data_IF_817688881353
#
_entry.id   IF_817688881353
#
_cell.length_a   1.000
_cell.length_b   1.000
_cell.length_c   1.000
_cell.angle_alpha   90.00
_cell.angle_beta   90.00
_cell.angle_gamma   90.00
#
_symmetry.space_group_name_H-M   'P 1'
#
loop_
_entity.id
_entity.type
_entity.pdbx_description
1 polymer ?
#
# COMPACT_ATOMS: atom_id res chain seq x y z
N UNK A 1 22.98 -12.71 68.65
CA UNK A 1 24.66 -12.39 69.14
C UNK A 1 24.92 -12.60 67.60
N UNK A 2 25.09 -10.80 67.32
CA UNK A 2 25.93 -10.27 66.62
C UNK A 2 27.24 -11.07 66.22
N UNK A 3 28.33 -11.36 65.05
CA UNK A 3 29.63 -11.13 64.63
C UNK A 3 29.53 -11.13 63.04
N UNK A 4 29.72 -9.63 62.72
CA UNK A 4 30.10 -8.98 61.65
C UNK A 4 31.32 -9.65 61.51
N UNK A 5 32.27 -10.02 60.20
CA UNK A 5 33.76 -10.38 59.48
C UNK A 5 33.27 -10.45 58.35
N UNK A 6 33.36 -9.13 57.99
CA UNK A 6 34.89 -8.55 56.68
C UNK A 6 34.93 -9.71 55.16
N UNK A 7 34.28 -8.81 54.31
CA UNK A 7 34.61 -8.86 52.85
C UNK A 7 35.97 -9.42 52.14
N UNK A 8 36.28 -10.13 51.27
CA UNK A 8 37.09 -10.24 50.31
C UNK A 8 37.03 -10.92 49.11
N UNK A 9 36.50 -10.08 48.24
CA UNK A 9 37.35 -10.34 46.36
C UNK A 9 36.68 -11.29 45.80
N UNK A 10 36.26 -11.00 44.75
CA UNK A 10 35.06 -12.14 43.74
C UNK A 10 36.05 -13.09 43.38
N UNK A 11 35.24 -13.87 42.84
CA UNK A 11 35.48 -14.70 41.66
C UNK A 11 34.60 -15.67 41.19
N UNK A 12 33.56 -15.08 40.04
CA UNK A 12 32.03 -16.38 39.60
C UNK A 12 33.22 -17.40 38.80
N UNK A 13 33.46 -18.42 39.49
CA UNK A 13 33.74 -19.51 38.59
C UNK A 13 32.49 -20.16 37.96
N UNK A 14 32.39 -20.06 36.35
CA UNK A 14 31.83 -21.07 35.81
C UNK A 14 32.37 -21.97 35.43
N UNK A 15 32.09 -23.02 35.85
CA UNK A 15 32.20 -24.57 35.38
C UNK A 15 31.19 -25.36 34.18
N UNK A 16 31.82 -25.30 33.07
CA UNK A 16 31.13 -26.15 32.20
C UNK A 16 31.92 -27.27 31.27
N UNK A 17 31.59 -28.26 31.78
CA UNK A 17 32.20 -29.81 30.90
C UNK A 17 33.89 -29.69 30.71
N UNK A 18 34.46 -30.31 31.52
CA UNK A 18 35.54 -31.88 31.49
C UNK A 18 36.66 -30.58 30.76
N UNK A 19 37.43 -29.86 30.92
CA UNK A 19 39.45 -29.64 30.54
C UNK A 19 39.20 -28.13 31.02
N UNK A 20 40.33 -28.08 32.06
CA UNK A 20 41.09 -26.95 32.46
C UNK A 20 41.97 -26.71 31.68
N UNK A 21 41.86 -25.19 30.80
CA UNK A 21 42.80 -24.90 30.13
C UNK A 21 43.67 -23.71 30.56
N UNK A 22 45.23 -24.93 31.40
CA UNK A 22 46.00 -23.55 31.40
C UNK A 22 46.88 -22.80 30.75
N UNK A 23 46.57 -21.91 29.92
CA UNK A 23 47.85 -21.63 28.78
C UNK A 23 48.39 -20.07 28.46
N UNK A 24 49.76 -20.01 28.86
CA UNK A 24 50.18 -19.17 29.59
C UNK A 24 50.42 -18.22 28.69
N UNK A 25 50.81 -16.94 28.64
CA UNK A 25 51.21 -15.76 28.10
C UNK A 25 52.01 -16.09 27.74
N UNK A 26 53.19 -16.12 26.70
CA UNK A 26 54.33 -16.04 26.16
C UNK A 26 54.50 -15.05 24.99
N UNK A 27 54.81 -13.97 25.23
CA UNK A 27 55.06 -13.01 23.75
C UNK A 27 56.11 -13.40 22.89
N UNK A 28 55.71 -13.76 21.78
CA UNK A 28 56.89 -13.80 20.85
C UNK A 28 56.47 -12.56 19.94
N UNK A 29 57.63 -11.86 19.89
CA UNK A 29 57.74 -10.35 19.26
C UNK A 29 57.64 -11.41 17.75
N UNK A 30 57.20 -10.69 16.34
CA UNK A 30 57.60 -9.89 15.23
C UNK A 30 56.55 -10.02 13.86
N UNK A 31 56.72 -9.02 13.73
CA UNK A 31 56.05 -8.41 12.25
C UNK A 31 55.56 -8.92 11.59
N UNK A 32 53.58 -7.75 12.24
CA UNK A 32 52.64 -7.97 11.21
C UNK A 32 51.95 -6.63 11.00
N UNK A 33 52.46 -5.48 10.65
CA UNK A 33 52.14 -4.32 10.21
C UNK A 33 51.06 -4.18 8.98
N UNK A 34 50.34 -5.62 8.76
CA UNK A 34 49.71 -5.73 7.32
C UNK A 34 48.20 -6.33 8.47
N UNK A 35 48.50 -6.52 9.42
CA UNK A 35 46.97 -7.00 10.48
C UNK A 35 46.53 -6.20 10.94
N UNK A 36 46.53 -4.94 11.01
CA UNK A 36 46.04 -3.61 11.42
C UNK A 36 44.96 -3.20 10.36
N UNK A 37 45.09 -3.28 9.31
CA UNK A 37 44.12 -2.84 8.07
C UNK A 37 42.74 -3.45 7.88
N UNK A 38 43.18 -5.17 8.17
CA UNK A 38 42.16 -6.09 7.00
C UNK A 38 41.30 -5.85 8.83
N UNK A 39 41.78 -6.09 9.89
CA UNK A 39 40.76 -6.32 10.86
C UNK A 39 40.03 -4.67 11.26
N UNK A 40 40.49 -3.47 11.26
CA UNK A 40 39.64 -2.49 10.86
C UNK A 40 38.61 -2.31 9.67
N UNK A 41 38.73 -2.81 8.58
CA UNK A 41 38.01 -2.66 7.63
C UNK A 41 36.65 -3.68 7.91
N UNK A 42 37.28 -4.74 8.22
CA UNK A 42 36.11 -6.08 8.68
C UNK A 42 35.22 -5.18 10.00
N UNK A 43 35.56 -4.60 10.82
CA UNK A 43 35.00 -3.93 11.83
C UNK A 43 34.24 -2.81 11.31
N UNK A 44 34.64 -2.13 10.45
CA UNK A 44 33.90 -0.80 10.13
C UNK A 44 33.03 -1.35 8.89
N UNK A 45 33.17 -2.07 7.95
CA UNK A 45 32.43 -3.06 7.40
C UNK A 45 30.39 -3.78 8.17
N UNK A 46 30.85 -4.46 9.63
CA UNK A 46 30.18 -4.97 10.40
C UNK A 46 29.41 -3.74 10.80
N UNK A 47 29.82 -2.50 11.11
CA UNK A 47 28.99 -1.54 11.73
C UNK A 47 28.14 -1.11 10.74
N UNK A 48 28.45 -0.69 8.82
CA UNK A 48 27.56 -0.60 8.44
C UNK A 48 27.05 -1.63 7.58
N UNK A 49 27.10 -2.39 8.01
CA UNK A 49 26.14 -3.44 7.72
C UNK A 49 25.01 -3.75 9.05
N UNK A 50 25.57 -3.38 10.16
CA UNK A 50 24.49 -3.10 11.66
C UNK A 50 23.66 -1.92 11.44
N UNK A 51 24.28 -0.94 10.64
CA UNK A 51 22.99 0.51 10.09
C UNK A 51 21.65 0.06 9.29
N UNK A 52 22.19 -1.02 8.36
CA UNK A 52 21.03 -1.23 7.27
C UNK A 52 19.88 -1.90 8.20
N UNK A 53 20.26 -2.09 9.15
CA UNK A 53 18.72 -3.28 9.66
C UNK A 53 17.69 -2.22 10.68
N UNK A 54 17.51 -1.18 10.78
CA UNK A 54 16.57 -0.21 10.66
C UNK A 54 15.19 -0.27 9.91
N UNK A 55 14.93 -1.40 9.36
CA UNK A 55 13.34 -1.21 9.13
C UNK A 55 12.63 -1.00 10.05
N UNK A 56 11.82 0.08 10.11
CA UNK A 56 10.92 0.79 11.44
C UNK A 56 9.92 -0.66 11.96
N UNK A 57 9.92 -2.14 12.06
CA UNK A 57 8.74 -2.81 12.27
C UNK A 57 7.69 -2.50 12.50
N UNK A 58 6.65 -2.04 11.95
CA UNK A 58 5.44 -2.54 11.73
C UNK A 58 4.63 -1.69 13.73
N UNK A 59 5.35 -1.36 14.60
CA UNK A 59 4.69 -1.06 15.74
C UNK A 59 4.24 0.05 15.47
N UNK A 60 3.51 0.78 14.77
CA UNK A 60 2.71 1.93 14.77
C UNK A 60 0.94 1.50 14.68
N UNK A 61 0.81 0.06 14.58
CA UNK A 61 -0.66 -0.66 14.35
C UNK A 61 -1.30 -0.93 15.88
N UNK A 62 0.17 -1.16 16.80
CA UNK A 62 -0.71 -1.20 18.22
C UNK A 62 -1.24 -0.49 19.27
N UNK A 63 -0.40 0.62 18.75
CA UNK A 63 -0.38 1.83 19.35
C UNK A 63 -1.79 2.79 18.79
N UNK A 64 -2.42 2.22 17.67
CA UNK A 64 -3.89 2.62 16.78
C UNK A 64 -4.99 1.96 17.55
N UNK A 65 -4.71 0.75 17.95
CA UNK A 65 -5.74 -0.05 18.18
C UNK A 65 -5.81 -0.46 20.71
N UNK A 66 -5.00 0.72 20.66
CA UNK A 66 -4.97 0.64 22.12
C UNK A 66 -5.53 1.82 22.67
N UNK A 67 -6.43 2.93 21.63
CA UNK A 67 -7.33 3.87 22.23
C UNK A 67 -8.35 3.18 22.95
N UNK A 68 -8.96 3.74 24.27
CA UNK A 68 -9.57 3.70 25.02
C UNK A 68 -11.16 3.64 24.04
N UNK A 69 -11.44 4.27 23.37
CA UNK A 69 -13.01 4.68 22.80
C UNK A 69 -12.77 3.19 21.46
N UNK A 70 -11.43 3.15 20.86
CA UNK A 70 -11.42 1.98 19.84
C UNK A 70 -11.62 0.77 20.61
N UNK A 71 -11.11 0.30 21.75
CA UNK A 71 -10.94 -0.25 22.37
C UNK A 71 -12.56 -1.04 23.03
N UNK A 72 -13.33 -0.24 23.38
CA UNK A 72 -14.59 0.43 23.69
C UNK A 72 -15.70 -0.07 22.58
N UNK A 73 -14.97 0.25 21.43
CA UNK A 73 -15.99 0.20 19.77
C UNK A 73 -16.21 -1.46 19.44
N UNK A 74 -14.80 -1.91 19.80
CA UNK A 74 -14.66 -3.34 19.47
C UNK A 74 -15.31 -4.28 20.97
N UNK A 75 -15.45 -4.10 21.80
CA UNK A 75 -16.44 -4.60 22.95
C UNK A 75 -17.68 -4.04 22.58
N UNK A 76 -17.88 -2.89 21.89
CA UNK A 76 -20.01 -2.80 22.13
C UNK A 76 -20.14 -4.03 20.33
N UNK A 77 -19.18 -3.59 19.40
CA UNK A 77 -19.58 -5.07 18.08
C UNK A 77 -19.44 -6.12 19.26
N UNK A 78 -18.53 -6.59 19.50
CA UNK A 78 -18.68 -8.04 20.40
C UNK A 78 -19.89 -8.24 21.12
N UNK A 79 -20.59 -7.28 21.46
CA UNK A 79 -22.39 -7.50 22.43
C UNK A 79 -23.41 -7.16 21.18
N UNK A 80 -23.10 -7.07 19.88
CA UNK A 80 -23.80 -6.53 18.93
C UNK A 80 -24.21 -5.29 18.85
N UNK A 81 -23.96 -4.26 19.98
CA UNK A 81 -24.52 -3.26 19.99
C UNK A 81 -23.61 -2.26 18.57
N UNK A 82 -24.26 -2.12 17.83
CA UNK A 82 -23.67 -1.21 16.48
C UNK A 82 -23.76 0.14 16.34
N UNK A 83 -24.92 0.81 16.79
CA UNK A 83 -24.80 2.31 17.00
C UNK A 83 -23.54 2.35 18.23
N UNK A 84 -23.44 1.87 19.41
CA UNK A 84 -22.79 2.19 20.51
C UNK A 84 -21.47 1.64 19.89
N UNK A 85 -21.14 0.87 19.29
CA UNK A 85 -19.74 0.65 18.42
C UNK A 85 -19.10 1.95 17.37
N UNK A 86 -20.65 2.45 16.59
CA UNK A 86 -19.73 3.50 15.72
C UNK A 86 -19.53 4.72 16.57
N UNK A 87 -20.21 5.11 17.35
CA UNK A 87 -20.08 5.57 17.62
C UNK A 87 -19.16 5.99 18.87
N UNK A 88 -18.58 4.55 19.49
CA UNK A 88 -17.11 4.48 20.01
C UNK A 88 -15.57 4.91 19.05
N UNK A 89 -16.20 4.33 17.54
CA UNK A 89 -15.31 4.68 16.89
C UNK A 89 -14.83 5.87 15.86
N UNK A 90 -15.80 6.50 15.90
CA UNK A 90 -16.12 8.23 15.74
C UNK A 90 -15.59 9.15 16.77
N UNK A 91 -15.80 8.43 18.11
CA UNK A 91 -14.81 9.11 19.06
C UNK A 91 -13.07 8.81 18.90
N UNK A 92 -13.38 7.97 18.97
CA UNK A 92 -11.27 7.32 18.74
C UNK A 92 -11.11 8.38 17.42
N UNK A 93 -11.82 8.63 16.33
CA UNK A 93 -11.32 9.02 15.26
C UNK A 93 -11.07 11.07 15.16
N UNK A 94 -12.62 10.93 16.35
CA UNK A 94 -12.06 12.51 16.80
C UNK A 94 -10.80 13.04 17.61
N UNK A 95 -10.41 11.72 18.45
CA UNK A 95 -9.07 12.09 19.15
C UNK A 95 -7.74 11.66 18.21
N UNK A 96 -8.03 10.92 17.84
CA UNK A 96 -7.18 10.75 16.56
C UNK A 96 -7.44 9.94 15.16
N UNK A 97 -7.20 11.58 14.44
CA UNK A 97 -8.05 11.47 12.86
C UNK A 97 -6.95 10.27 12.35
N UNK A 98 -6.40 9.97 12.04
CA UNK A 98 -5.41 9.11 11.35
C UNK A 98 -5.28 7.67 12.09
N UNK A 99 -6.57 7.24 13.25
CA UNK A 99 -6.58 5.85 13.43
C UNK A 99 -7.08 5.03 12.13
N UNK A 100 -6.30 4.10 11.45
CA UNK A 100 -6.07 3.37 10.39
C UNK A 100 -7.16 2.59 10.73
N UNK A 101 -6.94 1.47 12.05
CA UNK A 101 -8.25 0.70 12.83
C UNK A 101 -9.08 0.97 12.71
N UNK A 102 -9.64 2.48 13.20
CA UNK A 102 -10.83 2.97 13.34
C UNK A 102 -11.74 3.35 12.22
N UNK A 103 -11.12 3.59 11.02
CA UNK A 103 -11.40 3.85 9.46
C UNK A 103 -11.35 2.02 9.11
N UNK A 104 -10.91 1.04 9.17
CA UNK A 104 -11.74 -0.28 9.17
C UNK A 104 -13.13 -0.56 9.67
N UNK A 105 -12.74 -0.43 10.68
CA UNK A 105 -14.07 -0.80 11.19
C UNK A 105 -15.13 0.06 10.89
N UNK A 106 -15.38 1.19 10.73
CA UNK A 106 -16.35 1.50 10.52
C UNK A 106 -16.64 1.46 9.45
N UNK A 107 -15.68 1.03 8.40
CA UNK A 107 -15.66 0.59 6.83
C UNK A 107 -16.65 -0.74 7.18
N UNK A 108 -16.28 -1.52 7.54
CA UNK A 108 -16.81 -3.36 8.02
C UNK A 108 -18.09 -2.83 8.36
N UNK A 109 -18.51 -2.11 8.97
CA UNK A 109 -20.10 -1.69 9.82
C UNK A 109 -20.93 -1.46 8.75
N UNK A 110 -20.37 -0.06 7.73
CA UNK A 110 -21.56 0.28 6.86
C UNK A 110 -21.51 -0.63 5.61
N UNK A 111 -20.28 -1.30 5.36
CA UNK A 111 -20.61 -2.11 4.47
C UNK A 111 -21.80 -3.38 4.17
N UNK A 112 -21.74 -3.79 5.58
CA UNK A 112 -22.69 -5.11 6.21
C UNK A 112 -23.74 -4.31 5.57
N UNK A 113 -24.63 -5.72 4.64
CA UNK A 113 -26.05 -5.18 4.00
C UNK A 113 -26.88 -5.46 4.91
N UNK A 114 -27.11 -6.86 6.22
CA UNK A 114 -28.05 -7.11 7.13
C UNK A 114 -28.22 -5.75 8.45
N UNK A 115 -27.11 -4.49 7.79
CA UNK A 115 -27.54 -4.01 9.28
C UNK A 115 -27.89 -2.50 8.44
N UNK A 116 -28.83 -2.03 9.89
CA UNK A 116 -29.52 -0.52 9.23
C UNK A 116 -28.60 0.41 9.18
N UNK A 117 -27.56 1.10 9.64
CA UNK A 117 -26.61 1.41 9.22
C UNK A 117 -25.96 0.77 7.52
N UNK A 118 -26.25 0.21 6.82
CA UNK A 118 -25.68 -0.06 5.37
C UNK A 118 -25.90 1.26 4.83
N UNK A 119 -24.20 1.68 4.41
CA UNK A 119 -24.18 2.73 3.54
C UNK A 119 -22.51 2.56 2.50
N UNK A 120 -22.88 2.39 1.23
CA UNK A 120 -22.14 1.42 0.59
C UNK A 120 -20.98 3.27 0.38
N UNK A 121 -21.53 4.39 0.23
CA UNK A 121 -20.58 5.43 0.11
C UNK A 121 -19.89 4.96 1.77
N UNK A 122 -20.36 5.68 2.39
CA UNK A 122 -19.80 5.91 3.91
C UNK A 122 -18.59 4.54 3.95
N UNK A 123 -19.11 3.42 3.61
CA UNK A 123 -18.06 2.59 3.39
C UNK A 123 -16.81 2.60 2.70
N UNK A 124 -17.02 2.89 1.55
CA UNK A 124 -15.74 3.26 0.59
C UNK A 124 -14.96 4.44 1.07
N UNK A 125 -15.43 5.13 1.47
CA UNK A 125 -14.56 6.70 1.91
C UNK A 125 -13.81 6.22 3.00
N UNK A 126 -14.02 5.24 4.22
CA UNK A 126 -13.30 4.90 5.36
C UNK A 126 -12.20 3.84 5.01
N UNK A 127 -12.99 3.14 3.61
CA UNK A 127 -12.14 2.09 3.47
C UNK A 127 -10.79 2.49 2.49
N UNK A 128 -11.11 3.50 1.61
CA UNK A 128 -10.04 4.19 0.72
C UNK A 128 -9.07 5.16 2.14
N UNK A 129 -9.62 5.77 3.01
CA UNK A 129 -9.09 6.49 4.24
C UNK A 129 -7.96 5.59 4.87
N UNK A 130 -8.44 4.31 5.22
CA UNK A 130 -7.49 3.15 6.09
C UNK A 130 -6.28 3.04 4.75
N UNK A 131 -6.12 3.05 3.79
CA UNK A 131 -5.87 2.56 2.57
C UNK A 131 -4.34 3.82 2.53
N UNK A 132 -5.14 4.93 2.65
CA UNK A 132 -4.11 6.39 2.83
C UNK A 132 -3.32 6.50 3.73
N UNK A 133 -3.50 5.49 4.63
CA UNK A 133 -3.32 5.83 6.23
C UNK A 133 -1.75 4.39 6.44
N UNK A 134 -2.25 3.61 5.33
CA UNK A 134 -1.75 2.06 6.00
C UNK A 134 -1.95 1.48 4.42
N UNK A 135 -1.06 1.67 3.21
CA UNK A 135 -0.90 1.69 1.83
C UNK A 135 -0.72 0.00 1.91
N UNK A 136 0.24 -0.35 2.74
CA UNK A 136 0.46 -1.83 3.14
C UNK A 136 0.56 -2.46 4.25
N UNK A 137 -0.82 -2.37 4.84
CA UNK A 137 -1.58 -3.18 5.37
C UNK A 137 -2.16 -4.59 5.38
N UNK A 138 -1.83 -5.67 6.22
CA UNK A 138 -2.37 -6.82 5.88
C UNK A 138 -3.61 -7.02 5.36
N UNK A 139 -4.62 -6.11 5.06
CA UNK A 139 -5.73 -6.12 5.24
C UNK A 139 -6.07 -5.35 3.62
N UNK A 140 -4.79 -4.84 3.06
CA UNK A 140 -4.79 -4.38 1.91
C UNK A 140 -5.43 -4.17 0.77
N UNK A 141 -5.25 -5.58 0.59
CA UNK A 141 -5.81 -6.29 -0.75
C UNK A 141 -7.36 -6.44 -0.60
N UNK A 142 -8.16 -6.90 0.35
CA UNK A 142 -9.47 -7.36 0.99
C UNK A 142 -10.27 -6.22 0.74
N UNK A 143 -9.19 -4.54 1.02
CA UNK A 143 -10.48 -3.12 0.89
C UNK A 143 -10.55 -2.91 -0.27
N UNK A 144 -8.89 -2.87 -1.20
CA UNK A 144 -9.69 -2.85 -2.35
C UNK A 144 -10.39 -3.83 -3.36
N UNK A 145 -10.97 -4.83 -2.81
CA UNK A 145 -12.14 -5.75 -3.17
C UNK A 145 -13.17 -5.22 -2.33
N UNK A 146 -13.37 -4.29 -0.99
CA UNK A 146 -14.46 -3.94 -0.28
C UNK A 146 -14.91 -2.68 -1.07
N UNK A 147 -14.25 -1.99 -1.61
CA UNK A 147 -13.72 -0.05 -2.33
C UNK A 147 -14.79 -0.76 -3.62
N UNK A 148 -13.92 -1.99 -4.37
CA UNK A 148 -14.71 -2.34 -5.69
C UNK A 148 -16.36 -2.81 -5.75
N UNK A 149 -16.80 -3.50 -5.01
CA UNK A 149 -17.75 -3.64 -4.35
C UNK A 149 -19.01 -2.92 -3.95
N UNK A 150 -18.33 -1.63 -3.36
CA UNK A 150 -19.13 -0.41 -2.76
C UNK A 150 -19.43 0.24 -3.88
N UNK A 151 -18.48 0.56 -4.82
CA UNK A 151 -18.60 0.92 -6.27
C UNK A 151 -19.27 0.60 -7.09
N UNK A 152 -20.01 -0.95 -6.97
CA UNK A 152 -20.73 -1.85 -7.74
C UNK A 152 -22.23 -1.37 -7.37
N UNK A 153 -22.38 -1.46 -6.10
CA UNK A 153 -23.64 -0.96 -5.64
C UNK A 153 -24.14 0.09 -5.63
N UNK A 154 -22.98 1.14 -5.44
CA UNK A 154 -23.66 2.83 -5.85
C UNK A 154 -23.95 2.58 -7.00
N UNK A 155 -23.32 1.93 -7.97
CA UNK A 155 -23.68 2.48 -9.13
C UNK A 155 -24.74 1.88 -10.18
N UNK A 156 -25.37 1.18 -9.06
CA UNK A 156 -26.63 0.35 -8.90
C UNK A 156 -27.84 0.67 -8.74
N UNK A 157 -27.69 1.29 -7.84
CA UNK A 157 -28.44 2.67 -7.46
C UNK A 157 -28.55 3.78 -8.62
N UNK A 158 -27.69 4.12 -8.95
CA UNK A 158 -27.69 5.38 -10.20
C UNK A 158 -28.16 4.98 -11.68
N UNK A 159 -28.01 3.58 -11.92
CA UNK A 159 -28.12 2.65 -13.23
C UNK A 159 -29.83 2.58 -12.98
N UNK A 160 -30.36 2.37 -12.17
CA UNK A 160 -31.73 2.16 -11.83
C UNK A 160 -32.50 3.29 -11.82
N UNK A 161 -31.89 4.47 -11.98
CA UNK A 161 -32.65 6.12 -12.23
C UNK A 161 -32.58 5.54 -13.49
N UNK A 162 -33.85 5.89 -14.18
CA UNK A 162 -34.54 5.77 -15.77
C UNK A 162 -33.48 6.76 -16.51
N UNK A 163 -32.05 6.31 -16.72
CA UNK A 163 -31.56 7.05 -17.81
C UNK A 163 -32.91 7.61 -19.13
N UNK A 164 -33.22 8.08 -19.56
CA UNK A 164 -33.65 8.72 -20.83
C UNK A 164 -34.06 7.42 -21.36
N UNK A 165 -34.64 6.97 -22.21
CA UNK A 165 -34.19 6.14 -23.53
C UNK A 165 -33.83 6.70 -24.39
N UNK A 166 -33.95 7.86 -24.72
CA UNK A 166 -33.88 9.34 -26.10
C UNK A 166 -32.01 9.34 -25.53
N UNK A 167 -31.87 9.66 -24.50
CA UNK A 167 -30.31 9.66 -24.05
C UNK A 167 -29.38 8.51 -24.67
N UNK A 168 -29.32 7.56 -24.07
CA UNK A 168 -29.29 6.33 -24.96
C UNK A 168 -29.29 5.78 -26.09
N UNK A 169 -30.31 6.33 -26.57
CA UNK A 169 -30.63 6.11 -28.22
C UNK A 169 -29.73 7.36 -28.60
N UNK A 170 -29.70 8.17 -28.29
CA UNK A 170 -28.95 9.35 -28.77
C UNK A 170 -27.55 9.03 -28.68
N UNK A 171 -26.51 8.71 -27.46
CA UNK A 171 -25.05 7.78 -27.49
C UNK A 171 -25.03 6.55 -29.28
N UNK A 172 -26.11 6.00 -28.93
CA UNK A 172 -25.71 5.04 -29.57
C UNK A 172 -25.67 5.51 -31.31
N UNK A 173 -26.55 6.85 -31.84
CA UNK A 173 -26.63 7.40 -32.85
C UNK A 173 -25.13 7.96 -33.39
N UNK A 174 -25.16 8.56 -31.87
CA UNK A 174 -23.55 9.45 -32.31
C UNK A 174 -22.66 8.58 -32.40
N UNK A 175 -22.47 6.99 -31.78
CA UNK A 175 -21.52 5.92 -32.46
C UNK A 175 -21.35 5.74 -33.74
N UNK A 176 -22.75 5.45 -34.29
CA UNK A 176 -22.83 4.81 -35.64
C UNK A 176 -22.32 5.91 -36.50
N UNK A 177 -22.75 7.37 -36.07
CA UNK A 177 -22.40 8.61 -36.50
C UNK A 177 -20.68 8.48 -36.99
N UNK A 178 -20.33 8.27 -35.73
CA UNK A 178 -18.61 8.76 -35.63
C UNK A 178 -18.12 7.75 -36.30
N UNK A 179 -18.71 6.38 -36.47
CA UNK A 179 -17.86 5.16 -36.90
C UNK A 179 -18.30 5.83 -38.55
N UNK A 180 -19.29 5.87 -39.09
CA UNK A 180 -19.49 6.32 -40.29
C UNK A 180 -18.58 7.32 -41.24
N UNK A 181 -18.54 8.61 -40.41
CA UNK A 181 -17.61 9.67 -40.70
C UNK A 181 -16.39 9.17 -40.85
N UNK A 182 -16.03 8.47 -39.32
CA UNK A 182 -14.62 7.92 -39.45
C UNK A 182 -14.15 6.98 -41.11
N UNK A 183 -15.15 6.36 -41.29
CA UNK A 183 -14.74 5.50 -42.57
C UNK A 183 -14.69 6.09 -43.52
N UNK A 184 -15.98 7.26 -44.14
CA UNK A 184 -16.08 8.12 -45.14
C UNK A 184 -14.45 9.07 -45.22
N UNK A 185 -13.71 9.27 -44.04
CA UNK A 185 -12.52 9.93 -43.96
C UNK A 185 -11.54 9.45 -44.46
N UNK A 186 -11.26 7.70 -43.55
CA UNK A 186 -10.38 7.08 -44.18
C UNK A 186 -10.64 6.65 -45.99
N UNK A 187 -11.62 6.80 -46.55
CA UNK A 187 -12.07 6.39 -47.94
C UNK A 187 -11.90 7.57 -48.42
N UNK A 188 -11.93 8.88 -48.08
CA UNK A 188 -11.84 9.90 -48.86
C UNK A 188 -10.28 10.46 -49.22
N UNK A 189 -9.52 9.93 -47.25
CA UNK A 189 -8.11 9.89 -47.83
C UNK A 189 -7.38 8.80 -49.07
N UNK A 190 -7.92 7.99 -49.08
CA UNK A 190 -6.89 6.63 -50.00
C UNK A 190 -7.52 7.56 -51.54
N UNK A 191 -8.78 8.24 -51.94
CA UNK A 191 -8.76 8.52 -52.63
C UNK A 191 -8.05 9.77 -53.16
N UNK A 192 -7.79 10.63 -52.36
CA UNK A 192 -6.61 11.96 -52.48
C UNK A 192 -5.73 11.19 -52.53
N UNK A 193 -5.33 10.18 -52.08
CA UNK A 193 -4.08 9.67 -52.08
C UNK A 193 -3.32 9.53 -53.69
N UNK A 194 -4.71 7.99 -54.26
CA UNK A 194 -4.76 7.73 -55.44
C UNK A 194 -4.41 8.59 -56.80
N UNK A 195 -5.39 9.96 -56.17
CA UNK A 195 -5.83 10.50 -57.78
C UNK A 195 -3.87 11.61 -56.92
N UNK A 196 -3.45 12.19 -56.33
CA UNK A 196 -2.16 12.62 -56.19
C UNK A 196 -1.07 11.67 -56.95
N UNK A 197 -1.31 10.17 -56.50
CA UNK A 197 -0.58 9.40 -57.14
C UNK A 197 -0.54 9.53 -58.64
N UNK A 198 -1.67 9.59 -59.53
CA UNK A 198 -2.11 9.79 -60.85
C UNK A 198 -1.76 10.63 -61.23
N UNK A 199 -1.75 12.03 -60.65
CA UNK A 199 -1.36 13.34 -60.89
C UNK A 199 0.46 13.29 -61.27
N UNK A 200 1.29 12.58 -60.30
CA UNK A 200 2.26 12.48 -60.14
C UNK A 200 2.98 11.39 -61.31
N UNK A 201 2.49 10.53 -61.77
CA UNK A 201 2.58 9.50 -62.71
C UNK A 201 2.76 10.64 -64.29
N UNK A 202 1.21 11.31 -64.35
CA UNK A 202 1.16 12.17 -65.58
C UNK A 202 2.09 13.29 -65.38
N UNK A 203 2.65 13.76 -64.38
CA UNK A 203 3.84 14.94 -64.66
C UNK A 203 5.06 14.74 -64.89
N UNK A 204 5.25 13.25 -64.26
CA UNK A 204 6.56 12.43 -64.51
C UNK A 204 6.72 11.87 -66.37
N UNK A 205 5.77 11.78 -66.73
CA UNK A 205 5.62 11.23 -68.68
C UNK A 205 5.50 12.28 -69.19
N UNK A 206 5.64 13.52 -68.98
CA UNK A 206 5.96 14.95 -69.68
C UNK A 206 7.33 14.85 -70.25
N UNK A 207 7.52 14.48 -71.10
CA UNK A 207 9.13 14.85 -72.23
C UNK A 207 9.49 16.62 -72.10
N UNK A 208 10.42 16.23 -71.26
CA UNK A 208 11.33 17.40 -71.74
C UNK A 208 11.80 17.92 -72.74
N UNK A 209 10.66 18.79 -73.52
CA UNK A 209 11.11 18.98 -74.72
C UNK A 209 12.17 20.17 -74.65
N UNK A 210 13.62 19.55 -74.78
CA UNK A 210 15.24 20.13 -75.44
C UNK A 210 14.41 20.93 -76.43
N UNK A 211 14.66 22.46 -76.32
CA UNK A 211 14.36 24.09 -76.61
C UNK A 211 15.95 24.08 -77.42
#
# INVERSE_FOLDING_TARGET
MATEEKARSGDLFFCVNGGCLSGGFLFISSSMKFWSGLGQVLTLLLLVFGAIGCEPTNGSHSRLEDDPDFVRGKSRLARKNIDGAVLSFRNALANNQANAAAHFELGLIFYEPSNEKNNYVSACYHFQRHLELQRDSRHAGNIKGFIRACKKEIAKDIAMAPIPPSEINAIHTLRTQLAKANSENSHLKSQVEAMRGRLQQAGSDVPEVAV
#
